data_IF_678164378420
#
_entry.id   IF_678164378420
#
_cell.length_a   1.000
_cell.length_b   1.000
_cell.length_c   1.000
_cell.angle_alpha   90.00
_cell.angle_beta   90.00
_cell.angle_gamma   90.00
#
_symmetry.space_group_name_H-M   'P 1'
#
loop_
_entity.id
_entity.type
_entity.pdbx_description
1 polymer ?
#
# COMPACT_ATOMS: atom_id res chain seq x y z
N UNK A 1 9.03 10.72 55.74
CA UNK A 1 8.88 9.10 56.19
C UNK A 1 9.15 8.32 54.28
N UNK A 2 10.03 7.82 53.91
CA UNK A 2 10.42 7.31 52.71
C UNK A 2 9.44 6.02 52.78
N UNK A 3 8.45 5.80 53.20
CA UNK A 3 7.49 4.21 53.08
C UNK A 3 7.04 5.11 51.45
N UNK A 4 7.46 4.25 50.51
CA UNK A 4 6.37 3.53 49.43
C UNK A 4 7.27 3.11 47.92
N UNK A 5 8.56 3.13 47.95
CA UNK A 5 8.85 3.38 46.80
C UNK A 5 9.52 1.92 46.22
N UNK A 6 9.41 1.34 47.89
CA UNK A 6 9.62 -0.49 47.49
C UNK A 6 9.07 -1.26 47.32
N UNK A 7 7.48 -1.04 47.78
CA UNK A 7 6.77 -1.71 47.74
C UNK A 7 5.85 -1.63 46.81
N UNK A 8 5.53 -0.25 45.96
CA UNK A 8 5.69 0.09 44.50
C UNK A 8 6.14 -0.56 43.44
N UNK A 9 7.42 -0.44 43.44
CA UNK A 9 8.78 -1.15 42.62
C UNK A 9 8.28 -2.98 42.98
N UNK A 10 8.30 -3.45 43.73
CA UNK A 10 8.04 -4.78 44.06
C UNK A 10 6.63 -4.95 43.02
N UNK A 11 5.57 -4.41 43.25
CA UNK A 11 4.26 -4.82 42.92
C UNK A 11 4.46 -4.31 41.00
N UNK A 12 5.53 -3.21 40.88
CA UNK A 12 5.83 -3.05 39.21
C UNK A 12 6.65 -4.36 38.53
N UNK A 13 7.53 -5.03 39.46
CA UNK A 13 7.96 -6.00 39.56
C UNK A 13 7.45 -7.61 38.92
N UNK A 14 6.03 -7.91 39.82
CA UNK A 14 5.32 -8.17 39.68
C UNK A 14 3.88 -8.00 38.53
N UNK A 15 4.00 -7.72 38.01
CA UNK A 15 2.57 -6.92 37.42
C UNK A 15 2.68 -7.35 36.07
N UNK A 16 3.73 -8.28 35.56
CA UNK A 16 3.95 -8.68 34.00
C UNK A 16 3.80 -7.38 32.84
N UNK A 17 4.36 -6.17 33.34
CA UNK A 17 4.27 -5.10 32.67
C UNK A 17 6.04 -4.79 31.43
N UNK A 18 5.92 -4.39 30.57
CA UNK A 18 7.28 -4.52 29.91
C UNK A 18 8.41 -3.74 30.28
N UNK A 19 9.54 -3.29 30.51
CA UNK A 19 10.62 -2.64 31.48
C UNK A 19 10.03 -1.39 30.72
N UNK A 20 9.81 -0.55 29.56
CA UNK A 20 9.43 0.43 29.08
C UNK A 20 8.10 1.00 30.21
N UNK A 21 7.16 0.21 30.27
CA UNK A 21 5.67 0.40 30.81
C UNK A 21 6.38 0.71 32.41
N UNK A 22 6.77 0.20 33.16
CA UNK A 22 7.24 -0.15 34.38
C UNK A 22 8.33 1.13 34.21
N UNK A 23 9.03 1.50 33.37
CA UNK A 23 9.97 2.80 33.86
C UNK A 23 9.09 4.29 33.58
N UNK A 24 8.11 4.27 32.59
CA UNK A 24 6.93 5.33 32.39
C UNK A 24 5.99 5.58 33.74
N UNK A 25 5.72 4.21 33.99
CA UNK A 25 4.23 4.09 35.21
C UNK A 25 5.49 4.72 36.82
N UNK A 26 6.42 4.05 37.08
CA UNK A 26 7.49 4.75 38.23
C UNK A 26 8.09 6.09 37.89
N UNK A 27 8.37 6.86 37.04
CA UNK A 27 8.44 8.00 36.09
C UNK A 27 7.13 8.90 36.86
N UNK A 28 6.09 8.86 36.41
CA UNK A 28 4.56 9.21 36.92
C UNK A 28 4.31 8.85 38.47
N UNK A 29 4.73 7.83 39.30
CA UNK A 29 4.20 7.32 40.09
C UNK A 29 5.14 8.41 41.42
N UNK A 30 6.33 8.46 41.34
CA UNK A 30 7.42 9.43 41.60
C UNK A 30 6.52 10.86 42.27
N UNK A 31 5.82 11.38 40.85
CA UNK A 31 5.70 12.70 40.99
C UNK A 31 3.95 13.07 41.74
N UNK A 32 3.65 12.28 42.00
CA UNK A 32 2.47 12.43 42.62
C UNK A 32 2.53 12.75 43.65
N UNK A 33 1.06 12.97 44.50
CA UNK A 33 0.90 13.58 45.89
C UNK A 33 1.17 11.96 46.50
N UNK A 34 1.33 12.26 47.94
CA UNK A 34 0.95 11.12 49.09
C UNK A 34 -0.04 10.15 48.97
N UNK A 35 -1.28 11.35 49.57
CA UNK A 35 -2.01 10.23 49.10
C UNK A 35 -2.93 9.69 47.79
N UNK A 36 -2.36 10.14 47.26
CA UNK A 36 -2.45 9.23 45.53
C UNK A 36 -1.70 8.06 45.41
N UNK A 37 -0.61 8.26 45.73
CA UNK A 37 0.49 7.02 46.22
C UNK A 37 -0.05 5.40 46.76
N UNK A 38 -0.74 6.29 48.01
CA UNK A 38 -1.40 5.41 48.95
C UNK A 38 -2.43 4.79 48.04
N UNK A 39 -3.35 5.64 47.38
CA UNK A 39 -4.44 5.05 46.81
C UNK A 39 -4.09 3.91 45.92
N UNK A 40 -2.82 4.43 45.28
CA UNK A 40 -2.39 3.80 44.24
C UNK A 40 -1.93 2.18 44.68
N UNK A 41 -1.12 2.02 45.83
CA UNK A 41 -0.75 1.15 46.41
C UNK A 41 -1.73 0.53 46.77
N UNK A 42 -2.40 0.93 47.20
CA UNK A 42 -4.23 -0.32 47.90
C UNK A 42 -4.92 -0.42 46.91
N UNK A 43 -5.16 -0.06 46.07
CA UNK A 43 -5.95 -0.33 44.72
C UNK A 43 -5.39 -0.78 43.58
N UNK A 44 -3.89 -1.45 43.84
CA UNK A 44 -2.83 -1.84 42.60
C UNK A 44 -3.22 -2.97 41.67
N UNK A 45 -4.03 -4.09 41.79
CA UNK A 45 -4.98 -5.14 41.04
C UNK A 45 -5.69 -4.03 40.20
N UNK A 46 -6.59 -3.29 40.74
CA UNK A 46 -7.59 -2.16 39.55
C UNK A 46 -6.36 -1.58 38.72
N UNK A 47 -5.84 -0.86 39.12
CA UNK A 47 -5.19 0.10 37.89
C UNK A 47 -4.44 -1.03 37.01
N UNK A 48 -3.69 -1.98 37.08
CA UNK A 48 -2.89 -3.02 37.02
C UNK A 48 -4.27 -3.58 35.48
N UNK A 49 -5.33 -3.94 35.97
CA UNK A 49 -6.21 -4.51 35.20
C UNK A 49 -6.70 -3.35 34.09
N UNK A 50 -6.60 -2.21 34.46
CA UNK A 50 -7.23 -0.97 33.53
C UNK A 50 -5.88 -0.43 32.51
N UNK A 51 -5.05 -0.84 32.70
CA UNK A 51 -3.38 -0.71 32.11
C UNK A 51 -3.68 -1.60 31.09
N UNK A 52 -4.03 -2.96 31.36
CA UNK A 52 -3.80 -4.11 30.59
C UNK A 52 -5.12 -4.05 29.38
N UNK A 53 -6.35 -3.37 30.12
CA UNK A 53 -7.20 -3.39 29.23
C UNK A 53 -7.59 -2.44 28.15
N UNK A 54 -6.83 -1.18 28.21
CA UNK A 54 -5.95 0.10 27.46
C UNK A 54 -4.92 -0.20 26.53
N UNK A 55 -3.94 -1.18 26.93
CA UNK A 55 -3.12 -1.79 26.02
C UNK A 55 -3.62 -2.90 24.98
N UNK A 56 -4.96 -3.52 25.51
CA UNK A 56 -5.56 -4.57 24.72
C UNK A 56 -5.96 -3.88 23.75
N UNK A 57 -6.95 -2.65 23.99
CA UNK A 57 -7.45 -2.01 23.03
C UNK A 57 -6.72 -1.43 22.01
N UNK A 58 -5.60 -0.40 22.41
CA UNK A 58 -4.64 0.14 21.63
C UNK A 58 -4.13 -0.90 20.94
N UNK A 59 -3.79 -2.15 20.80
CA UNK A 59 -3.39 -3.37 19.92
C UNK A 59 -3.87 -3.49 19.16
N UNK A 60 -5.45 -3.88 19.80
CA UNK A 60 -6.70 -4.56 18.62
C UNK A 60 -6.46 -2.97 17.58
N UNK A 61 -6.80 -1.78 17.31
CA UNK A 61 -6.86 -0.76 16.89
C UNK A 61 -5.14 -0.51 15.92
N UNK A 62 -4.22 -0.94 16.52
CA UNK A 62 -3.09 -0.73 15.82
C UNK A 62 -3.42 -1.94 15.08
N UNK A 63 -4.09 -3.04 15.23
CA UNK A 63 -3.80 -4.33 14.43
C UNK A 63 -4.72 -4.11 13.00
N UNK A 64 -6.15 -3.46 13.51
CA UNK A 64 -7.24 -2.98 12.21
C UNK A 64 -6.54 -2.44 11.48
N UNK A 65 -6.07 -0.91 12.11
CA UNK A 65 -5.32 0.06 11.14
C UNK A 65 -4.14 -0.41 10.42
N UNK A 66 -3.36 -1.53 10.84
CA UNK A 66 -2.54 -1.95 10.00
C UNK A 66 -2.48 -3.06 8.69
N UNK A 67 -4.46 -3.89 8.94
CA UNK A 67 -4.98 -4.57 8.22
C UNK A 67 -5.42 -3.26 6.85
N UNK A 68 -6.15 -2.36 7.68
CA UNK A 68 -6.60 -1.58 6.25
C UNK A 68 -5.52 -1.11 6.16
N UNK A 69 -4.73 -0.59 5.96
CA UNK A 69 -3.45 0.02 5.72
C UNK A 69 -2.82 -1.39 4.74
N UNK A 70 -2.73 -2.83 4.85
CA UNK A 70 -2.08 -3.68 4.22
C UNK A 70 -3.21 -3.28 2.83
N UNK A 71 -4.55 -3.63 3.32
CA UNK A 71 -5.99 -3.58 2.69
C UNK A 71 -5.18 -2.66 0.68
N UNK A 72 -5.68 -1.42 1.61
CA UNK A 72 -4.94 -0.41 0.86
C UNK A 72 -3.93 -0.49 -0.37
N UNK A 73 -2.70 -0.67 0.42
CA UNK A 73 -2.20 -0.82 -0.22
C UNK A 73 -1.61 -2.10 -1.56
N UNK A 74 -2.36 -3.21 -1.47
CA UNK A 74 -2.80 -4.20 -2.19
C UNK A 74 -4.14 -3.81 -3.11
N UNK A 75 -5.04 -3.00 -2.67
CA UNK A 75 -5.82 -2.66 -3.50
C UNK A 75 -4.77 -1.50 -4.91
N UNK A 76 -4.39 -0.79 -4.38
CA UNK A 76 -3.47 0.42 -5.35
C UNK A 76 -2.67 -0.77 -6.20
N UNK A 77 -1.75 -1.58 -5.57
CA UNK A 77 -0.72 -2.93 -6.65
C UNK A 77 -1.67 -3.69 -7.71
N UNK A 78 -2.68 -3.84 -7.28
CA UNK A 78 -3.60 -4.28 -8.24
C UNK A 78 -4.20 -3.72 -9.14
N UNK A 79 -5.10 -2.66 -8.67
CA UNK A 79 -4.91 -1.31 -9.64
C UNK A 79 -4.12 -0.59 -10.94
N UNK A 80 -2.57 -0.70 -10.39
CA UNK A 80 -1.18 -0.38 -10.96
C UNK A 80 -1.03 -1.42 -12.13
N UNK A 81 -1.20 -2.47 -11.78
CA UNK A 81 -1.23 -3.84 -12.31
C UNK A 81 -1.82 -4.05 -13.73
N UNK A 82 -3.12 -3.91 -13.29
CA UNK A 82 -4.19 -3.66 -14.47
C UNK A 82 -4.33 -2.97 -15.21
N UNK A 83 -3.94 -1.85 -15.01
CA UNK A 83 -3.58 -0.34 -16.04
C UNK A 83 -2.50 -0.69 -16.37
N UNK A 84 -1.36 -1.25 -16.16
CA UNK A 84 -0.14 -1.29 -16.72
C UNK A 84 -0.48 -2.10 -18.04
N UNK A 85 -1.27 -3.28 -17.50
CA UNK A 85 -1.84 -4.54 -18.32
C UNK A 85 -2.49 -3.75 -19.59
N UNK A 86 -3.74 -3.08 -19.66
CA UNK A 86 -4.41 -2.03 -20.16
C UNK A 86 -3.52 -1.45 -21.22
N UNK A 87 -2.75 -0.68 -20.74
CA UNK A 87 -1.95 -0.11 -21.71
C UNK A 87 -1.08 -0.96 -22.41
N UNK A 88 -0.25 -1.88 -21.89
CA UNK A 88 0.62 -2.89 -22.85
C UNK A 88 -0.41 -3.70 -24.08
N UNK A 89 -1.50 -3.99 -23.50
CA UNK A 89 -2.78 -4.85 -24.88
C UNK A 89 -3.07 -3.23 -25.79
N UNK A 90 -3.51 -1.89 -24.90
CA UNK A 90 -3.91 -0.98 -26.12
C UNK A 90 -2.46 -0.47 -26.85
N UNK A 91 -1.02 -0.76 -26.55
CA UNK A 91 -0.24 -0.17 -27.84
C UNK A 91 -0.12 -1.47 -28.68
N UNK A 92 -0.13 -2.88 -28.00
CA UNK A 92 -0.04 -3.49 -29.24
C UNK A 92 -0.89 -3.86 -30.01
N UNK A 93 -2.31 -3.36 -29.48
CA UNK A 93 -3.48 -2.97 -30.77
C UNK A 93 -3.25 -1.93 -31.87
N UNK A 94 -2.66 -1.17 -31.06
CA UNK A 94 -2.08 0.00 -31.71
C UNK A 94 -1.24 -0.07 -32.54
N UNK A 95 -0.15 -0.98 -32.37
CA UNK A 95 0.99 -1.43 -33.31
C UNK A 95 0.14 -2.05 -34.28
N UNK A 96 -0.46 -3.38 -33.85
CA UNK A 96 -0.90 -4.03 -35.06
C UNK A 96 -1.57 -3.47 -36.12
N UNK A 97 -2.76 -2.72 -35.92
CA UNK A 97 -3.43 -1.73 -36.98
C UNK A 97 -2.33 -0.70 -37.78
N UNK A 98 -1.17 0.02 -37.04
CA UNK A 98 -0.36 0.64 -38.26
C UNK A 98 0.42 0.20 -39.25
N UNK A 99 0.54 -1.26 -38.33
CA UNK A 99 1.14 -2.55 -39.42
C UNK A 99 0.06 -2.97 -40.70
N UNK A 100 -0.67 -3.29 -40.57
CA UNK A 100 -1.95 -3.19 -41.18
C UNK A 100 -2.07 -2.13 -42.31
N UNK A 101 -2.17 -0.91 -41.57
CA UNK A 101 -2.28 0.25 -43.02
C UNK A 101 -1.31 0.37 -43.22
N UNK A 102 -0.37 0.10 -43.18
CA UNK A 102 0.95 0.39 -43.94
C UNK A 102 1.40 -0.69 -44.57
N UNK A 103 1.18 -2.18 -44.60
CA UNK A 103 0.64 -3.28 -45.50
C UNK A 103 -0.22 -3.01 -46.62
N UNK A 104 -1.85 -2.57 -46.30
CA UNK A 104 -2.32 -1.70 -47.15
C UNK A 104 -2.25 -0.71 -47.98
N UNK A 105 -0.87 0.07 -47.31
CA UNK A 105 -0.94 1.28 -48.51
C UNK A 105 0.17 0.92 -49.18
N UNK A 106 1.14 -0.12 -49.02
CA UNK A 106 2.34 -0.79 -49.60
C UNK A 106 1.70 -1.32 -50.89
N UNK A 107 0.45 -2.37 -50.70
CA UNK A 107 -0.27 -3.32 -51.49
C UNK A 107 -0.77 -1.87 -52.38
N UNK A 108 -1.56 -1.13 -52.24
CA UNK A 108 -2.32 0.21 -53.20
C UNK A 108 -1.30 0.50 -54.13
N UNK A 109 -0.26 1.34 -53.05
CA UNK A 109 0.71 1.98 -54.19
C UNK A 109 1.91 0.80 -55.28
N UNK A 110 1.65 -0.43 -54.77
CA UNK A 110 2.06 -1.14 -55.76
C UNK A 110 0.59 -1.63 -57.15
N UNK A 111 -0.15 -1.43 -56.72
CA UNK A 111 -1.05 -1.76 -57.82
C UNK A 111 -1.36 -0.50 -58.61
N UNK A 112 -1.63 0.49 -57.91
CA UNK A 112 -1.24 1.51 -58.87
C UNK A 112 0.02 1.92 -60.30
N UNK A 113 1.08 1.42 -59.55
CA UNK A 113 2.18 1.61 -60.16
C UNK A 113 2.18 0.64 -61.74
N UNK A 114 1.71 -0.86 -61.15
CA UNK A 114 1.44 -2.07 -62.02
C UNK A 114 -0.02 -1.54 -63.26
N UNK A 115 -0.70 -0.66 -62.36
CA UNK A 115 -1.72 -0.11 -63.65
C UNK A 115 -0.91 0.90 -64.42
N UNK A 116 -0.64 2.07 -63.89
CA UNK A 116 0.21 3.16 -64.63
C UNK A 116 1.22 2.11 -65.80
N UNK A 117 1.71 1.04 -65.12
CA UNK A 117 3.25 0.42 -66.43
C UNK A 117 1.91 -0.31 -67.32
N UNK A 118 0.87 -1.09 -67.28
CA UNK A 118 -0.08 -1.68 -68.26
C UNK A 118 -0.63 -0.35 -69.13
N UNK A 119 -1.01 0.55 -68.61
CA UNK A 119 -1.23 1.86 -69.57
C UNK A 119 -0.41 2.82 -70.32
N UNK A 120 0.56 2.47 -69.64
CA UNK A 120 2.03 2.68 -70.54
C UNK A 120 2.19 1.95 -71.84
N UNK A 121 2.47 0.76 -71.88
CA UNK A 121 2.30 -0.07 -72.68
C UNK A 121 1.24 -0.22 -74.06
N UNK A 122 -0.12 -0.18 -73.36
CA UNK A 122 -1.06 0.01 -74.21
C UNK A 122 -1.16 1.20 -74.92
N UNK A 123 -0.38 2.50 -74.75
CA UNK A 123 -0.44 3.60 -75.69
C UNK A 123 0.95 3.45 -76.06
N UNK A 124 1.99 2.22 -75.98
CA UNK A 124 2.60 2.27 -76.93
C UNK A 124 2.36 1.27 -78.27
N UNK A 125 1.67 0.53 -77.59
CA UNK A 125 1.30 -0.58 -78.74
C UNK A 125 -0.15 -0.26 -79.72
N UNK A 126 -0.69 0.89 -79.02
CA UNK A 126 -1.26 1.33 -79.83
C UNK A 126 -1.07 2.96 -80.98
N UNK A 127 0.40 3.02 -80.41
CA UNK A 127 0.77 3.99 -81.30
C UNK A 127 1.77 3.61 -82.35
N UNK A 128 1.70 2.47 -82.61
CA UNK A 128 2.68 1.76 -83.99
C UNK A 128 1.40 1.46 -84.96
N UNK A 129 0.88 1.70 -85.07
CA UNK A 129 -0.29 1.61 -86.34
C UNK A 129 -0.59 2.66 -86.95
#
# INVERSE_FOLDING_TARGET
MLVDNFKFKQLLEESGLSFSEKYDISNIFNVLSDERKIDILNKWPLYLNEIFKIRNESLEKRKENLTHALNNIEKIVNEAILRKRDEDERKSRESAERQEINRTAFAYDQMKKANDLQSLLRKQQNGQQ
#
